data_IF_985182872168
#
_entry.id   IF_985182872168
#
_cell.length_a   1.000
_cell.length_b   1.000
_cell.length_c   1.000
_cell.angle_alpha   90.00
_cell.angle_beta   90.00
_cell.angle_gamma   90.00
#
_symmetry.space_group_name_H-M   'P 1'
#
loop_
_entity.id
_entity.type
_entity.pdbx_description
1 polymer ?
#
# COMPACT_ATOMS: atom_id res chain seq x y z
N UNK A 1 20.52 -33.22 37.57
CA UNK A 1 20.75 -31.83 37.04
C UNK A 1 20.65 -32.09 35.66
N UNK A 2 19.11 -31.57 35.46
CA UNK A 2 19.20 -31.48 33.44
C UNK A 2 19.46 -30.52 33.55
N UNK A 3 20.38 -30.37 32.31
CA UNK A 3 20.80 -29.06 32.00
C UNK A 3 20.16 -29.40 30.24
N UNK A 4 18.77 -27.99 30.76
CA UNK A 4 17.95 -28.10 29.58
C UNK A 4 18.88 -26.59 29.02
N UNK A 5 19.87 -27.00 27.91
CA UNK A 5 20.28 -25.80 27.28
C UNK A 5 19.19 -24.99 26.56
N UNK A 6 19.10 -23.51 27.01
CA UNK A 6 18.45 -22.74 26.51
C UNK A 6 19.19 -22.77 24.84
N UNK A 7 18.28 -23.30 24.23
CA UNK A 7 18.47 -22.90 22.43
C UNK A 7 18.35 -21.93 22.75
N UNK A 8 19.44 -20.48 22.17
CA UNK A 8 18.80 -19.83 21.57
C UNK A 8 17.43 -19.64 20.55
N UNK A 9 16.62 -19.19 21.00
CA UNK A 9 15.17 -19.01 20.29
C UNK A 9 15.67 -17.93 19.46
N UNK A 10 15.77 -18.21 18.32
CA UNK A 10 15.46 -17.52 17.27
C UNK A 10 14.16 -16.11 17.69
N UNK A 11 14.85 -14.92 16.63
CA UNK A 11 14.06 -13.89 17.46
C UNK A 11 12.62 -13.91 16.81
N UNK A 12 11.51 -13.69 17.03
CA UNK A 12 10.74 -13.57 16.52
C UNK A 12 10.01 -11.81 16.49
N UNK A 13 10.41 -11.88 15.19
CA UNK A 13 10.11 -10.77 14.44
C UNK A 13 8.52 -10.62 14.08
N UNK A 14 7.47 -9.23 14.50
CA UNK A 14 6.52 -8.88 13.96
C UNK A 14 6.45 -7.45 13.42
N UNK A 15 6.07 -7.87 12.43
CA UNK A 15 5.55 -6.76 10.89
C UNK A 15 4.22 -7.03 10.87
N UNK A 16 3.98 -5.17 11.49
CA UNK A 16 2.88 -4.27 10.83
C UNK A 16 3.12 -3.52 10.32
N UNK A 17 1.98 -3.07 9.72
CA UNK A 17 1.98 -2.44 8.04
C UNK A 17 0.28 -1.88 7.66
N UNK A 18 0.36 -0.75 6.83
CA UNK A 18 -0.75 0.15 6.69
C UNK A 18 -0.65 0.87 6.05
N UNK A 19 -1.76 1.28 4.57
CA UNK A 19 -1.28 1.82 3.39
C UNK A 19 -2.28 2.55 3.39
N UNK A 20 -2.16 4.32 2.98
CA UNK A 20 -3.73 5.06 2.53
C UNK A 20 -3.33 5.58 1.35
N UNK A 21 -4.36 5.95 0.54
CA UNK A 21 -4.34 6.76 -0.49
C UNK A 21 -4.27 8.14 -0.08
N UNK A 22 -3.52 9.19 -0.62
CA UNK A 22 -3.76 10.48 -0.57
C UNK A 22 -4.27 11.31 -1.92
N UNK A 23 -5.00 12.17 -1.68
CA UNK A 23 -5.22 13.15 -3.25
C UNK A 23 -5.86 14.53 -2.60
N UNK A 24 -5.27 15.59 -3.30
CA UNK A 24 -5.41 16.91 -2.55
C UNK A 24 -5.57 16.96 -1.19
N UNK A 25 -4.39 16.54 -0.59
CA UNK A 25 -4.38 16.64 0.66
C UNK A 25 -5.19 15.84 1.37
N UNK A 26 -6.20 15.35 1.18
CA UNK A 26 -7.64 14.52 1.54
C UNK A 26 -6.51 13.12 2.14
N UNK A 27 -6.64 12.19 3.07
CA UNK A 27 -6.98 10.86 2.76
C UNK A 27 -7.99 10.14 2.25
N UNK A 28 -7.92 9.12 1.43
CA UNK A 28 -9.43 8.56 0.47
C UNK A 28 -8.68 6.90 1.28
N UNK A 29 -9.86 6.45 2.27
CA UNK A 29 -9.92 5.14 2.70
C UNK A 29 -10.67 4.06 1.37
N UNK A 30 -11.00 3.03 1.51
CA UNK A 30 -12.29 2.54 0.84
C UNK A 30 -13.59 3.51 0.20
N UNK A 31 -13.94 3.20 -0.76
CA UNK A 31 -15.27 3.82 -1.12
C UNK A 31 -16.09 3.42 -0.72
N UNK A 32 -17.10 3.95 -0.08
CA UNK A 32 -18.37 3.53 0.95
C UNK A 32 -19.36 3.18 -0.20
N UNK A 33 -19.33 3.55 -1.15
CA UNK A 33 -20.20 3.35 -2.50
C UNK A 33 -19.97 3.47 -4.02
N UNK A 34 -20.61 3.09 -5.10
CA UNK A 34 -20.22 2.95 -6.53
C UNK A 34 -20.05 4.58 -6.98
N UNK A 35 -20.75 5.69 -6.36
CA UNK A 35 -20.36 6.82 -6.72
C UNK A 35 -19.40 7.29 -6.11
N UNK A 36 -18.99 7.19 -4.96
CA UNK A 36 -17.52 7.85 -4.28
C UNK A 36 -16.63 6.80 -5.32
N UNK A 37 -16.98 5.74 -5.59
CA UNK A 37 -15.47 4.91 -6.39
C UNK A 37 -15.74 5.41 -7.70
N UNK A 38 -16.21 6.10 -7.84
CA UNK A 38 -16.42 6.78 -9.68
C UNK A 38 -16.04 8.30 -9.16
N UNK A 39 -16.47 9.04 -8.33
CA UNK A 39 -15.47 10.61 -7.75
C UNK A 39 -13.96 10.36 -7.36
N UNK A 40 -13.69 9.08 -7.03
CA UNK A 40 -12.15 9.02 -6.64
C UNK A 40 -11.56 8.32 -8.02
N UNK A 41 -11.30 7.63 -8.63
CA UNK A 41 -10.96 6.75 -9.91
C UNK A 41 -11.11 8.23 -11.27
N UNK A 42 -12.00 8.84 -11.28
CA UNK A 42 -12.60 10.07 -12.29
C UNK A 42 -11.66 11.09 -11.91
N UNK A 43 -11.26 11.41 -10.35
CA UNK A 43 -10.17 12.60 -9.98
C UNK A 43 -8.92 11.78 -10.24
N UNK A 44 -8.49 10.84 -10.26
CA UNK A 44 -7.17 10.67 -10.54
C UNK A 44 -7.02 10.59 -12.21
N UNK A 45 -7.90 10.44 -12.94
CA UNK A 45 -7.85 10.40 -14.22
C UNK A 45 -6.98 11.90 -15.23
N UNK A 46 -6.40 11.32 -15.93
CA UNK A 46 -5.14 12.98 -16.70
C UNK A 46 -4.89 13.69 -15.36
N UNK A 47 -4.33 13.30 -14.50
CA UNK A 47 -3.92 13.93 -12.79
C UNK A 47 -2.80 12.93 -12.11
N UNK A 48 -2.72 12.71 -10.96
CA UNK A 48 -1.57 12.11 -10.02
C UNK A 48 -3.15 11.60 -8.71
N UNK A 49 -2.74 10.35 -8.34
CA UNK A 49 -2.73 9.98 -6.99
C UNK A 49 -0.80 10.09 -6.27
N UNK A 50 -1.14 9.63 -4.62
CA UNK A 50 -0.31 9.31 -4.22
C UNK A 50 -0.60 8.21 -3.52
N UNK A 51 0.25 7.37 -2.49
CA UNK A 51 -0.18 6.42 -1.62
C UNK A 51 1.02 6.70 -0.32
N UNK A 52 0.68 6.63 0.54
CA UNK A 52 1.54 6.20 1.65
C UNK A 52 1.20 4.98 2.54
N UNK A 53 2.59 4.51 2.51
CA UNK A 53 2.53 3.19 3.31
C UNK A 53 3.53 3.41 4.22
N UNK A 54 3.28 2.71 5.74
CA UNK A 54 3.91 2.42 7.24
C UNK A 54 4.45 1.18 7.31
N UNK A 55 5.32 1.20 7.88
CA UNK A 55 5.81 -0.32 8.38
C UNK A 55 6.67 -0.11 9.31
N UNK A 56 5.70 -0.81 10.55
CA UNK A 56 6.46 -0.95 11.97
C UNK A 56 7.07 -2.95 12.29
N UNK A 57 8.29 -2.83 12.59
CA UNK A 57 9.00 -4.14 12.63
C UNK A 57 8.80 -3.77 14.66
N UNK A 58 8.78 -5.23 14.82
CA UNK A 58 8.86 -4.96 16.75
C UNK A 58 9.80 -6.53 16.81
N UNK A 59 10.98 -6.24 17.53
CA UNK A 59 11.82 -7.94 17.81
C UNK A 59 11.16 -8.06 19.28
N UNK A 60 10.34 -9.09 19.03
CA UNK A 60 9.34 -9.57 20.57
C UNK A 60 10.10 -10.16 21.54
N UNK A 61 11.15 -10.38 21.42
CA UNK A 61 12.67 -10.98 22.57
C UNK A 61 13.57 -10.14 22.83
N UNK A 62 13.29 -8.71 22.37
CA UNK A 62 14.44 -7.54 22.84
C UNK A 62 13.27 -5.97 23.12
N UNK A 63 12.38 -6.38 22.34
CA UNK A 63 10.96 -5.12 22.61
C UNK A 63 11.85 -3.96 21.66
N UNK A 64 13.21 -4.21 20.90
CA UNK A 64 13.54 -3.45 20.16
C UNK A 64 11.89 -3.25 18.97
N UNK A 65 11.67 -1.48 18.35
CA UNK A 65 10.77 -1.56 17.91
C UNK A 65 10.96 0.16 16.68
N UNK A 66 10.74 -0.28 15.98
CA UNK A 66 11.11 0.98 14.60
C UNK A 66 10.50 0.78 13.26
N UNK A 67 9.55 2.03 13.38
CA UNK A 67 8.58 2.14 12.25
C UNK A 67 9.73 3.24 11.38
N UNK A 68 8.96 3.07 10.14
CA UNK A 68 9.04 4.12 8.75
C UNK A 68 7.71 4.22 8.04
N UNK A 69 7.96 5.22 7.02
CA UNK A 69 6.97 5.13 5.84
C UNK A 69 7.75 5.58 4.32
N UNK A 70 7.20 5.24 3.62
CA UNK A 70 7.21 5.64 2.59
C UNK A 70 5.79 6.16 1.55
N UNK A 71 6.45 6.92 0.44
CA UNK A 71 5.24 7.52 -0.37
C UNK A 71 5.66 6.96 -1.88
N UNK A 72 4.36 6.97 -2.74
CA UNK A 72 4.66 6.70 -4.16
C UNK A 72 3.79 7.44 -4.52
N UNK A 73 3.90 8.51 -5.84
CA UNK A 73 3.01 9.28 -6.31
C UNK A 73 3.07 8.74 -8.05
N UNK A 74 1.51 8.23 -8.52
CA UNK A 74 1.03 7.53 -9.94
C UNK A 74 0.71 8.69 -10.24
N UNK A 75 1.04 8.73 -11.64
CA UNK A 75 0.67 9.73 -12.78
C UNK A 75 -0.24 8.94 -13.37
N UNK A 76 -1.56 9.61 -14.04
CA UNK A 76 -2.34 8.99 -14.93
C UNK A 76 -2.52 9.13 -16.55
N UNK A 77 -2.59 8.75 -17.23
CA UNK A 77 -3.32 9.57 -18.59
C UNK A 77 -4.60 9.76 -18.11
N UNK A 78 -5.54 10.15 -19.56
CA UNK A 78 -6.68 10.44 -19.28
C UNK A 78 -7.66 8.54 -19.26
N UNK A 79 -8.24 8.11 -17.90
CA UNK A 79 -8.95 7.15 -17.84
C UNK A 79 -10.33 7.25 -18.68
N UNK A 80 -10.97 6.39 -19.70
CA UNK A 80 -12.21 6.45 -20.09
C UNK A 80 -13.22 5.83 -19.38
N UNK A 81 -14.54 6.89 -19.03
CA UNK A 81 -15.35 6.28 -18.37
C UNK A 81 -16.24 5.56 -18.41
N UNK A 82 -15.85 4.39 -19.62
CA UNK A 82 -16.06 3.04 -19.96
C UNK A 82 -15.07 2.37 -19.31
N UNK A 83 -13.97 2.26 -18.57
CA UNK A 83 -13.26 1.51 -17.82
C UNK A 83 -13.33 1.72 -16.34
N UNK A 84 -13.91 2.85 -15.87
CA UNK A 84 -14.39 3.39 -14.72
C UNK A 84 -15.48 2.83 -14.32
N UNK A 85 -16.62 2.61 -14.94
CA UNK A 85 -17.81 1.68 -15.22
C UNK A 85 -17.41 0.41 -14.94
N UNK A 86 -16.59 -0.52 -15.62
CA UNK A 86 -16.00 -1.83 -15.57
C UNK A 86 -15.56 -1.96 -14.28
N UNK A 87 -14.60 -1.16 -14.34
CA UNK A 87 -13.96 -1.55 -12.57
C UNK A 87 -14.85 -1.31 -11.24
N UNK A 88 -15.78 -0.74 -11.36
CA UNK A 88 -16.69 -0.31 -10.07
C UNK A 88 -18.18 -1.37 -10.40
N UNK A 89 -18.39 -1.94 -11.42
CA UNK A 89 -18.88 -3.22 -11.99
C UNK A 89 -18.28 -4.68 -11.60
N UNK A 90 -16.98 -4.71 -11.82
CA UNK A 90 -16.59 -5.50 -10.83
C UNK A 90 -15.96 -5.71 -9.52
N UNK A 91 -16.32 -4.65 -8.77
CA UNK A 91 -16.47 -4.19 -6.90
C UNK A 91 -15.47 -4.46 -6.63
N UNK A 92 -14.01 -4.68 -7.36
CA UNK A 92 -12.85 -4.57 -6.36
C UNK A 92 -12.50 -3.17 -6.18
N UNK A 93 -12.70 -2.34 -6.63
CA UNK A 93 -12.37 -0.94 -6.27
C UNK A 93 -13.16 -0.20 -4.81
N UNK A 94 -14.07 -1.27 -4.69
CA UNK A 94 -14.97 -0.73 -3.61
C UNK A 94 -13.86 -1.24 -2.28
N UNK A 95 -12.80 -1.94 -2.40
CA UNK A 95 -12.46 -3.19 -1.06
C UNK A 95 -10.74 -2.53 -0.88
N UNK A 96 -10.39 -1.58 -1.95
CA UNK A 96 -9.72 -0.94 -2.08
C UNK A 96 -9.08 0.37 -1.43
N UNK A 97 -8.32 1.07 -0.82
CA UNK A 97 -7.98 2.28 -0.66
C UNK A 97 -8.00 3.30 -1.34
N UNK A 98 -8.64 4.37 -1.73
CA UNK A 98 -8.82 5.32 -3.05
C UNK A 98 -9.33 4.82 -4.55
N UNK A 99 -10.00 3.21 -3.89
CA UNK A 99 -9.98 2.81 -5.68
C UNK A 99 -9.10 2.56 -6.47
N UNK A 100 -8.09 2.70 -5.92
CA UNK A 100 -6.62 2.60 -6.43
C UNK A 100 -6.29 1.39 -6.60
N UNK A 101 -6.12 0.64 -8.13
CA UNK A 101 -5.64 -0.50 -8.21
C UNK A 101 -5.09 -0.27 -9.85
N UNK A 102 -3.11 0.13 -9.48
CA UNK A 102 -2.15 -0.09 -10.53
C UNK A 102 -1.75 -0.98 -11.09
N UNK A 103 -1.84 -2.52 -10.55
CA UNK A 103 -2.54 -3.19 -10.93
C UNK A 103 -2.91 -4.27 -12.25
N UNK A 104 -3.84 -3.32 -12.00
CA UNK A 104 -5.53 -3.94 -12.63
C UNK A 104 -5.28 -3.95 -14.07
N UNK A 105 -5.14 -4.90 -15.01
CA UNK A 105 -5.38 -4.92 -16.64
C UNK A 105 -6.11 -4.20 -17.27
N UNK A 106 -6.99 -3.46 -16.52
CA UNK A 106 -7.79 -2.39 -17.23
C UNK A 106 -7.67 -1.08 -17.04
N UNK A 107 -6.55 -0.53 -15.39
CA UNK A 107 -6.08 0.24 -15.25
C UNK A 107 -4.28 0.30 -15.50
N UNK A 108 -4.03 -0.58 -15.71
CA UNK A 108 -2.43 -0.36 -15.83
C UNK A 108 -2.01 0.27 -17.61
N UNK A 109 -3.12 0.13 -18.59
CA UNK A 109 -2.72 0.97 -19.78
C UNK A 109 -2.82 2.65 -19.78
N UNK A 110 -3.52 2.68 -18.46
CA UNK A 110 -3.58 4.71 -18.21
C UNK A 110 -2.46 4.72 -17.68
N UNK A 111 -1.62 4.31 -16.73
CA UNK A 111 -0.79 4.67 -16.17
C UNK A 111 0.55 4.95 -16.72
N UNK A 112 0.93 6.29 -16.58
CA UNK A 112 1.90 6.89 -17.07
C UNK A 112 3.14 6.74 -16.57
N UNK A 113 3.14 7.48 -15.40
CA UNK A 113 4.42 7.08 -14.54
C UNK A 113 4.26 6.62 -13.25
N UNK A 114 4.85 5.86 -12.31
CA UNK A 114 5.23 5.52 -10.69
C UNK A 114 6.52 6.07 -10.11
N UNK A 115 6.86 7.13 -9.40
CA UNK A 115 7.68 7.60 -8.49
C UNK A 115 7.88 6.83 -7.26
N UNK A 116 8.16 6.13 -7.46
CA UNK A 116 8.10 5.33 -5.82
C UNK A 116 8.73 3.81 -6.26
N UNK A 117 7.98 2.60 -6.03
CA UNK A 117 7.84 1.21 -6.00
C UNK A 117 6.53 0.84 -6.12
N UNK A 118 6.09 -0.44 -6.94
CA UNK A 118 5.00 -1.02 -7.03
C UNK A 118 4.57 -1.80 -6.27
N UNK A 119 5.55 -2.19 -5.51
CA UNK A 119 5.42 -2.95 -4.25
C UNK A 119 4.88 -2.38 -2.76
N UNK A 120 5.25 -0.59 -2.54
CA UNK A 120 4.42 0.13 -1.87
C UNK A 120 3.12 0.55 -2.15
N UNK A 121 2.85 0.47 -3.72
CA UNK A 121 1.33 0.61 -3.71
C UNK A 121 0.75 -0.19 -3.62
N UNK A 122 1.15 -1.50 -3.49
CA UNK A 122 0.29 -2.65 -3.12
C UNK A 122 0.81 -3.25 -1.59
N UNK A 123 0.60 -2.00 -0.79
CA UNK A 123 0.78 -1.99 0.49
C UNK A 123 1.76 -2.57 1.36
N UNK A 124 2.95 -2.95 1.05
CA UNK A 124 4.45 -3.60 1.78
C UNK A 124 5.19 -2.84 1.12
N UNK A 125 6.35 -1.92 1.32
CA UNK A 125 7.37 -1.29 0.91
C UNK A 125 8.61 -2.14 1.47
N UNK A 126 8.89 -3.57 0.35
CA UNK A 126 9.98 -4.91 0.74
C UNK A 126 11.10 -3.93 0.98
N UNK A 127 11.72 -2.90 0.22
CA UNK A 127 13.13 -2.66 0.88
C UNK A 127 13.07 -1.92 1.83
N UNK A 128 12.64 -1.03 2.51
CA UNK A 128 12.04 -0.17 3.55
C UNK A 128 12.14 -1.93 4.41
N UNK A 129 11.13 -2.25 4.18
CA UNK A 129 10.41 -3.55 5.48
C UNK A 129 11.84 -4.36 5.75
N UNK A 130 13.08 -4.71 4.50
CA UNK A 130 14.25 -5.36 4.78
C UNK A 130 15.29 -4.82 5.97
N UNK A 131 15.36 -3.48 5.54
CA UNK A 131 16.63 -2.81 6.21
C UNK A 131 15.83 -2.98 7.82
N UNK A 132 14.48 -2.60 8.20
CA UNK A 132 14.07 -2.58 9.33
C UNK A 132 13.95 -3.79 9.99
N UNK A 133 13.76 -4.85 9.45
CA UNK A 133 14.03 -6.66 10.25
C UNK A 133 15.64 -6.88 9.85
N UNK A 134 16.37 -6.08 9.20
CA UNK A 134 18.00 -5.96 9.51
C UNK A 134 18.68 -5.40 10.95
N UNK A 135 17.96 -4.19 10.90
CA UNK A 135 18.21 -3.23 12.06
C UNK A 135 17.32 -4.39 13.33
N UNK A 136 16.48 -4.83 13.56
CA UNK A 136 15.65 -5.73 14.52
C UNK A 136 16.29 -6.88 15.08
N UNK A 137 17.07 -7.56 14.09
CA UNK A 137 17.91 -8.68 14.36
C UNK A 137 19.38 -8.14 15.04
#
# INVERSE_FOLDING_TARGET
MNNQQDKDEEPTILVAADTVVVYEGAIREKPASKEEAWEFIKGYSGGHAATVGSVLVTNLKTGFRKGEWDRVEIYFHEIPDEVIEKLIEEGIVLRVAGGLIIEHPLVLPYIKEVVGTTDSVMGLPKALTKKLIEEAL
#
